data_IF_468946391332
#
_entry.id   IF_468946391332
#
_cell.length_a   1.000
_cell.length_b   1.000
_cell.length_c   1.000
_cell.angle_alpha   90.00
_cell.angle_beta   90.00
_cell.angle_gamma   90.00
#
_symmetry.space_group_name_H-M   'P 1'
#
loop_
_entity.id
_entity.type
_entity.pdbx_description
1 polymer ?
#
# COMPACT_ATOMS: atom_id res chain seq x y z
N UNK A 1 9.52 20.05 -39.09
CA UNK A 1 10.35 18.86 -39.01
C UNK A 1 9.92 18.65 -37.97
N UNK A 2 9.94 16.64 -38.39
CA UNK A 2 10.04 16.19 -37.22
C UNK A 2 11.60 15.29 -36.96
N UNK A 3 11.17 14.88 -35.72
CA UNK A 3 13.02 14.39 -35.15
C UNK A 3 13.02 12.92 -35.68
N UNK A 4 13.23 12.22 -36.17
CA UNK A 4 13.41 10.51 -36.32
C UNK A 4 14.01 9.78 -35.16
N UNK A 5 15.16 10.26 -34.22
CA UNK A 5 15.73 9.49 -33.25
C UNK A 5 15.27 9.70 -31.86
N UNK A 6 15.97 8.98 -31.27
CA UNK A 6 15.73 8.70 -29.77
C UNK A 6 15.77 9.64 -28.96
N UNK A 7 14.91 10.35 -27.84
CA UNK A 7 15.43 11.54 -26.94
C UNK A 7 15.43 11.00 -25.72
N UNK A 8 15.99 11.39 -24.81
CA UNK A 8 15.95 11.12 -23.67
C UNK A 8 16.11 12.52 -23.10
N UNK A 9 15.31 12.95 -21.89
CA UNK A 9 15.45 14.02 -21.13
C UNK A 9 14.84 14.17 -20.32
N UNK A 10 15.56 15.17 -19.23
CA UNK A 10 14.65 14.88 -17.90
C UNK A 10 14.32 16.67 -17.70
N UNK A 11 13.15 16.80 -17.19
CA UNK A 11 12.21 18.32 -17.32
C UNK A 11 11.56 18.14 -16.03
N UNK A 12 11.32 19.25 -15.37
CA UNK A 12 10.28 19.30 -14.37
C UNK A 12 9.09 20.15 -14.57
N UNK A 13 8.84 20.48 -15.87
CA UNK A 13 7.76 20.58 -16.36
C UNK A 13 6.88 19.58 -17.07
N UNK A 14 5.72 19.45 -16.04
CA UNK A 14 4.66 17.85 -16.30
C UNK A 14 4.21 18.41 -18.22
N UNK A 15 3.33 19.35 -18.39
CA UNK A 15 2.94 19.42 -19.85
C UNK A 15 3.80 18.96 -21.09
N UNK A 16 5.55 19.56 -20.50
CA UNK A 16 6.38 19.01 -21.50
C UNK A 16 6.58 17.44 -21.62
N UNK A 17 6.82 17.02 -20.41
CA UNK A 17 6.55 15.36 -20.35
C UNK A 17 5.71 14.71 -21.02
N UNK A 18 4.33 15.34 -20.63
CA UNK A 18 3.32 14.82 -21.43
C UNK A 18 3.48 15.09 -22.41
N UNK A 19 3.62 15.62 -23.23
CA UNK A 19 3.37 16.60 -24.59
C UNK A 19 4.37 15.19 -25.53
N UNK A 20 5.60 15.12 -24.82
CA UNK A 20 6.86 14.33 -25.55
C UNK A 20 6.84 12.99 -25.36
N UNK A 21 7.04 12.55 -24.05
CA UNK A 21 7.51 11.24 -23.74
C UNK A 21 6.34 10.48 -23.90
N UNK A 22 6.58 9.35 -24.19
CA UNK A 22 6.37 8.25 -24.87
C UNK A 22 6.78 6.62 -23.72
N UNK A 23 7.42 7.32 -22.90
CA UNK A 23 8.16 6.23 -22.09
C UNK A 23 8.85 6.98 -20.94
N UNK A 24 8.33 6.79 -19.67
CA UNK A 24 8.74 6.89 -18.15
C UNK A 24 9.81 6.27 -17.72
N UNK A 25 10.78 6.51 -17.39
CA UNK A 25 12.12 6.39 -16.47
C UNK A 25 12.17 7.03 -14.81
N UNK A 26 11.85 5.92 -13.77
CA UNK A 26 12.27 6.18 -12.52
C UNK A 26 13.31 5.97 -11.94
N UNK A 27 13.90 6.38 -11.28
CA UNK A 27 14.93 5.93 -10.09
C UNK A 27 14.23 5.78 -8.70
N UNK A 28 13.89 4.56 -8.13
CA UNK A 28 13.39 4.48 -7.01
C UNK A 28 14.39 3.22 -6.05
N UNK A 29 14.45 3.54 -5.34
CA UNK A 29 15.18 2.27 -4.41
C UNK A 29 16.54 1.88 -5.19
N UNK A 30 17.40 2.64 -5.31
CA UNK A 30 18.45 2.34 -6.14
C UNK A 30 18.15 1.59 -7.40
N UNK A 31 17.04 1.45 -8.17
CA UNK A 31 16.49 1.02 -9.18
C UNK A 31 16.32 1.68 -10.05
N UNK A 32 15.97 1.63 -11.18
CA UNK A 32 15.69 2.26 -12.52
C UNK A 32 14.38 1.62 -12.98
N UNK A 33 13.11 1.81 -13.09
CA UNK A 33 12.04 1.33 -13.60
C UNK A 33 11.67 2.21 -14.77
N UNK A 34 11.22 1.49 -15.59
CA UNK A 34 10.50 1.86 -17.02
C UNK A 34 9.28 1.55 -17.08
N UNK A 35 8.76 2.50 -17.45
CA UNK A 35 7.35 2.69 -17.92
C UNK A 35 6.55 3.57 -19.22
N UNK A 36 6.36 2.15 -20.07
CA UNK A 36 5.83 2.26 -21.55
C UNK A 36 4.44 3.08 -21.29
N UNK A 37 4.50 4.50 -21.59
CA UNK A 37 3.26 5.07 -21.86
C UNK A 37 3.49 6.19 -21.58
N UNK A 38 2.23 7.62 -21.17
CA UNK A 38 2.56 8.87 -21.10
C UNK A 38 2.02 9.07 -19.72
N UNK A 39 2.69 10.61 -19.25
CA UNK A 39 3.44 10.93 -18.06
C UNK A 39 2.18 10.67 -17.31
N UNK A 40 0.71 10.63 -17.82
CA UNK A 40 -0.45 10.98 -16.94
C UNK A 40 -1.49 9.48 -16.41
N UNK A 41 -0.27 8.22 -17.65
CA UNK A 41 -0.70 6.90 -17.50
C UNK A 41 0.17 6.62 -16.28
N UNK A 42 1.48 7.11 -16.37
CA UNK A 42 2.25 6.48 -15.35
C UNK A 42 1.88 7.03 -14.19
N UNK A 43 1.45 8.02 -13.66
CA UNK A 43 0.71 8.85 -12.39
C UNK A 43 -0.47 7.74 -12.62
N UNK A 44 -1.36 7.24 -13.07
CA UNK A 44 -2.41 7.06 -12.76
C UNK A 44 -2.11 5.59 -12.40
N UNK A 45 -1.16 4.95 -13.20
CA UNK A 45 -0.65 3.12 -12.65
C UNK A 45 0.38 3.40 -11.58
N UNK A 46 0.66 4.52 -10.61
CA UNK A 46 1.37 4.75 -9.50
C UNK A 46 -0.13 5.12 -8.65
N UNK A 47 -1.18 6.22 -8.88
CA UNK A 47 -2.51 6.05 -7.67
C UNK A 47 -2.58 4.85 -7.81
N UNK A 48 -3.17 4.13 -8.70
CA UNK A 48 -3.86 2.54 -8.40
C UNK A 48 -2.78 1.53 -7.76
N UNK A 49 -1.96 1.75 -7.89
CA UNK A 49 -1.20 0.74 -7.49
C UNK A 49 -0.90 0.92 -5.95
N UNK A 50 -0.80 2.21 -5.63
CA UNK A 50 -1.11 3.01 -3.91
C UNK A 50 -2.37 2.81 -3.55
N UNK A 51 -3.66 2.84 -4.01
CA UNK A 51 -4.78 2.52 -3.58
C UNK A 51 -5.14 1.34 -3.39
N UNK A 52 -4.57 0.33 -3.76
CA UNK A 52 -4.28 -1.05 -3.77
C UNK A 52 -3.68 -1.30 -2.77
N UNK A 53 -2.38 -0.43 -2.11
CA UNK A 53 -1.47 -0.97 -1.20
C UNK A 53 -2.50 -0.40 -0.26
N UNK A 54 -2.95 0.56 0.15
CA UNK A 54 -4.21 1.18 1.49
C UNK A 54 -5.12 0.10 1.56
N UNK A 55 -6.11 -0.40 0.76
CA UNK A 55 -7.69 -1.04 0.75
C UNK A 55 -6.65 -2.40 1.07
N UNK A 56 -5.70 -3.01 0.55
CA UNK A 56 -5.17 -4.23 1.70
C UNK A 56 -5.07 -4.02 3.32
N UNK A 57 -4.23 -2.96 3.33
CA UNK A 57 -3.79 -2.60 5.08
C UNK A 57 -4.98 -2.35 5.32
N UNK A 58 -6.09 -1.67 4.94
CA UNK A 58 -7.26 -1.31 5.57
C UNK A 58 -8.28 -3.05 6.09
N UNK A 59 -8.34 -3.34 4.70
CA UNK A 59 -8.84 -5.32 4.55
C UNK A 59 -8.12 -5.82 6.12
N UNK A 60 -6.77 -6.10 6.33
CA UNK A 60 -6.01 -6.31 7.02
C UNK A 60 -6.55 -6.04 8.70
N UNK A 61 -6.57 -4.60 8.70
CA UNK A 61 -7.09 -3.76 9.99
C UNK A 61 -8.40 -4.81 9.82
N UNK A 62 -9.12 -4.61 9.41
CA UNK A 62 -10.67 -5.15 9.20
C UNK A 62 -10.84 -6.46 9.86
N UNK A 63 -10.05 -7.41 9.61
CA UNK A 63 -9.91 -8.59 9.22
C UNK A 63 -9.44 -8.60 11.09
N UNK A 64 -8.46 -7.96 11.38
CA UNK A 64 -7.84 -7.85 12.97
C UNK A 64 -8.69 -7.45 14.12
N UNK A 65 -9.88 -6.76 13.55
CA UNK A 65 -10.74 -5.89 14.49
C UNK A 65 -12.13 -6.88 14.68
N UNK A 66 -12.23 -7.17 13.64
CA UNK A 66 -12.92 -8.53 13.71
C UNK A 66 -12.79 -9.67 15.19
N UNK A 67 -11.84 -10.03 14.69
CA UNK A 67 -10.91 -11.24 15.47
C UNK A 67 -10.82 -10.55 17.14
N UNK A 68 -10.60 -9.26 17.20
CA UNK A 68 -10.11 -8.80 18.17
C UNK A 68 -11.44 -9.26 19.21
N UNK A 69 -12.96 -7.84 18.29
CA UNK A 69 -13.94 -8.83 18.81
C UNK A 69 -14.15 -10.07 19.43
N UNK A 70 -14.29 -11.10 18.59
CA UNK A 70 -14.10 -12.59 18.69
C UNK A 70 -13.38 -12.81 20.01
N UNK A 71 -12.13 -12.74 20.58
CA UNK A 71 -11.31 -12.44 21.40
C UNK A 71 -11.25 -11.83 22.57
N UNK A 72 -12.09 -10.51 22.24
CA UNK A 72 -12.79 -9.62 23.83
C UNK A 72 -14.18 -10.37 24.20
N UNK A 73 -15.06 -11.20 23.29
CA UNK A 73 -16.17 -11.80 23.37
C UNK A 73 -15.55 -13.05 24.52
N UNK A 74 -14.76 -13.93 23.92
CA UNK A 74 -14.41 -15.07 24.83
C UNK A 74 -13.74 -14.61 26.22
N UNK A 75 -13.20 -13.69 26.44
CA UNK A 75 -12.36 -13.35 27.35
C UNK A 75 -13.15 -12.86 28.70
N UNK A 76 -14.33 -12.41 27.97
CA UNK A 76 -15.85 -11.65 29.06
C UNK A 76 -16.50 -13.33 29.12
N UNK A 77 -16.71 -14.24 28.39
CA UNK A 77 -17.56 -15.18 28.69
C UNK A 77 -16.66 -16.86 28.17
N UNK A 78 -15.62 -16.68 29.45
CA UNK A 78 -14.81 -18.01 28.69
C UNK A 78 -15.05 -19.41 28.69
N UNK A 79 -15.21 -20.26 28.18
CA UNK A 79 -15.99 -21.76 28.01
C UNK A 79 -14.55 -21.95 28.75
N UNK A 80 -14.96 -23.54 29.39
CA UNK A 80 -13.66 -24.77 30.12
C UNK A 80 -12.86 -25.19 28.83
N UNK A 81 -13.12 -24.85 27.71
CA UNK A 81 -12.19 -24.87 26.77
C UNK A 81 -11.28 -23.94 26.41
N UNK A 82 -11.37 -22.43 26.83
CA UNK A 82 -10.60 -21.45 26.51
C UNK A 82 -9.53 -21.18 27.58
N UNK A 83 -8.05 -21.20 27.34
CA UNK A 83 -7.22 -20.39 28.06
C UNK A 83 -7.43 -19.10 28.17
N UNK A 84 -7.45 -18.58 29.45
CA UNK A 84 -7.86 -16.82 29.57
C UNK A 84 -6.29 -16.35 29.32
N UNK A 85 -5.23 -16.99 29.82
CA UNK A 85 -3.38 -16.08 29.38
C UNK A 85 -3.33 -16.01 27.96
N UNK A 86 -3.96 -17.39 26.87
CA UNK A 86 -3.89 -17.05 25.78
C UNK A 86 -4.42 -16.30 25.04
N UNK A 87 -5.57 -16.26 25.50
CA UNK A 87 -6.50 -15.28 25.16
C UNK A 87 -6.11 -14.05 25.25
N UNK A 88 -5.57 -13.40 26.43
CA UNK A 88 -4.73 -12.16 26.95
C UNK A 88 -3.45 -11.85 25.74
N UNK A 89 -2.87 -13.24 25.56
CA UNK A 89 -1.54 -13.04 24.39
C UNK A 89 -2.31 -12.53 22.91
N UNK A 90 -3.16 -13.16 22.70
CA UNK A 90 -3.96 -13.03 21.68
C UNK A 90 -4.08 -11.33 21.14
N UNK A 91 -5.06 -11.26 22.39
CA UNK A 91 -5.34 -10.23 22.42
C UNK A 91 -4.43 -8.93 22.14
N UNK A 92 -3.10 -8.85 22.90
CA UNK A 92 -2.29 -7.80 22.75
C UNK A 92 -1.56 -8.14 21.67
N UNK A 93 -1.18 -9.13 20.90
CA UNK A 93 -0.51 -9.32 19.95
C UNK A 93 -1.11 -9.09 18.70
N UNK A 94 -2.69 -9.08 18.63
CA UNK A 94 -3.76 -8.35 17.60
C UNK A 94 -3.49 -7.11 17.83
N UNK A 95 -3.85 -6.18 19.18
CA UNK A 95 -3.67 -4.74 19.20
C UNK A 95 -2.34 -3.85 18.65
N UNK A 96 -1.15 -4.73 19.02
CA UNK A 96 -0.01 -4.61 18.57
C UNK A 96 0.01 -4.50 16.32
N UNK A 97 -0.30 -5.63 15.94
CA UNK A 97 -0.44 -6.07 14.47
C UNK A 97 -1.49 -4.66 13.95
N UNK A 98 -3.10 -4.20 14.63
CA UNK A 98 -3.40 -3.13 14.34
C UNK A 98 -2.51 -1.51 14.21
N UNK A 99 -1.73 -1.79 15.64
CA UNK A 99 -1.11 -0.28 15.25
C UNK A 99 -0.07 -0.06 14.51
N UNK A 100 0.76 -1.30 14.33
CA UNK A 100 1.55 -1.35 13.16
C UNK A 100 1.32 -0.92 11.49
N UNK A 101 -0.12 -1.51 11.26
CA UNK A 101 -0.83 -1.47 10.00
C UNK A 101 -1.29 0.14 10.11
N UNK A 102 -1.98 0.40 11.18
CA UNK A 102 -2.12 2.32 10.71
C UNK A 102 -1.31 3.21 10.83
N UNK A 103 -0.22 2.57 11.42
CA UNK A 103 1.40 3.27 11.29
C UNK A 103 1.37 3.27 9.67
N UNK A 104 1.32 2.60 9.05
CA UNK A 104 1.76 2.38 7.40
C UNK A 104 0.62 3.05 6.37
N UNK A 105 -0.35 3.77 7.12
CA UNK A 105 -1.16 4.41 6.14
C UNK A 105 -1.33 5.95 6.81
N UNK A 106 -0.65 5.99 7.94
CA UNK A 106 -0.74 7.63 8.13
C UNK A 106 1.00 8.15 7.32
#
# INVERSE_FOLDING_TARGET
REYEHTLLFVSHDRRFINSVANQIMTIEDHKLKTFKGSYEEYMASRTKVRDREKEQIEEEILLLETRLTEVISKISMPSKKDDPELLEIEYREILGQIRCLKNLLE
#
